data_IF_026272945408
#
_entry.id   IF_026272945408
#
_cell.length_a   1.000
_cell.length_b   1.000
_cell.length_c   1.000
_cell.angle_alpha   90.00
_cell.angle_beta   90.00
_cell.angle_gamma   90.00
#
_symmetry.space_group_name_H-M   'P 1'
#
loop_
_entity.id
_entity.type
_entity.pdbx_description
1 polymer ?
#
# COMPACT_ATOMS: atom_id res chain seq x y z
N UNK A 1 11.08 -2.72 41.32
CA UNK A 1 10.87 -2.86 41.05
C UNK A 1 10.92 -2.79 40.71
N UNK A 2 10.70 -2.30 40.48
CA UNK A 2 10.35 -2.13 40.12
C UNK A 2 10.08 -2.33 38.92
N UNK A 3 9.77 -2.33 38.45
CA UNK A 3 9.57 -1.80 37.93
C UNK A 3 8.97 -1.73 36.87
N UNK A 4 9.75 -2.02 36.88
CA UNK A 4 9.76 -2.09 35.89
C UNK A 4 9.00 -1.74 34.92
N UNK A 5 8.96 -2.35 34.98
CA UNK A 5 8.99 -2.74 34.12
C UNK A 5 8.34 -2.34 33.65
N UNK A 6 8.08 -2.08 33.40
CA UNK A 6 7.22 -1.72 32.55
C UNK A 6 7.03 -1.15 31.97
N UNK A 7 7.21 -0.72 32.16
CA UNK A 7 7.13 0.07 31.61
C UNK A 7 7.36 -0.28 30.63
N UNK A 8 7.58 -0.38 30.43
CA UNK A 8 7.69 -0.24 29.39
C UNK A 8 7.03 -0.37 28.49
N UNK A 9 6.89 -1.26 29.05
CA UNK A 9 6.61 -2.02 28.08
C UNK A 9 5.67 -1.43 27.48
N UNK A 10 4.95 -0.45 27.39
CA UNK A 10 4.05 -0.13 26.80
C UNK A 10 4.63 0.76 25.93
N UNK A 11 5.39 1.30 26.21
CA UNK A 11 5.87 1.97 25.47
C UNK A 11 5.87 1.55 24.12
N UNK A 12 6.34 0.85 23.98
CA UNK A 12 6.67 0.37 23.06
C UNK A 12 5.20 0.65 21.89
N UNK A 13 4.96 0.05 22.34
CA UNK A 13 4.11 -0.21 21.47
C UNK A 13 3.34 0.85 20.80
N UNK A 14 2.71 2.20 21.66
CA UNK A 14 2.81 3.04 20.85
C UNK A 14 3.25 3.62 19.83
N UNK A 15 4.39 3.41 19.71
CA UNK A 15 5.13 3.96 18.21
C UNK A 15 4.83 3.21 17.08
N UNK A 16 4.15 1.70 17.56
CA UNK A 16 3.45 1.27 16.77
C UNK A 16 2.55 1.56 15.85
N UNK A 17 1.46 2.63 17.16
CA UNK A 17 0.34 2.89 16.86
C UNK A 17 0.41 4.22 15.97
N UNK A 18 1.70 4.62 15.86
CA UNK A 18 1.90 6.29 15.20
C UNK A 18 1.71 5.54 13.61
N UNK A 19 1.89 4.29 13.46
CA UNK A 19 2.18 4.04 12.04
C UNK A 19 0.67 3.53 11.00
N UNK A 20 -0.05 4.57 10.99
CA UNK A 20 -1.47 4.09 10.37
C UNK A 20 -1.88 3.18 9.45
N UNK A 21 -1.47 1.71 9.00
CA UNK A 21 -1.41 1.81 8.20
C UNK A 21 -2.87 0.55 8.06
N UNK A 22 -3.60 1.08 7.29
CA UNK A 22 -5.03 0.24 7.38
C UNK A 22 -5.30 -0.61 5.94
N UNK A 23 -5.98 -1.36 5.56
CA UNK A 23 -6.33 -1.81 4.45
C UNK A 23 -7.44 -1.20 4.49
N UNK A 24 -8.04 -0.61 3.03
CA UNK A 24 -9.24 -0.53 3.00
C UNK A 24 -10.69 -1.04 2.59
N UNK A 25 -11.16 -0.84 3.29
CA UNK A 25 -12.55 -2.17 2.87
C UNK A 25 -13.48 -1.68 1.79
N UNK A 26 -14.39 -2.93 0.69
CA UNK A 26 -14.38 -2.47 -0.44
C UNK A 26 -15.53 -1.21 -0.25
N UNK A 27 -16.85 -1.06 0.69
CA UNK A 27 -17.36 -0.01 1.29
C UNK A 27 -16.48 1.23 0.91
N UNK A 28 -15.47 1.68 1.60
CA UNK A 28 -14.96 2.45 1.49
C UNK A 28 -14.58 2.97 0.52
N UNK A 29 -13.66 1.87 -0.22
CA UNK A 29 -12.99 1.80 -1.48
C UNK A 29 -14.36 2.76 -2.55
N UNK A 30 -15.17 2.18 -2.76
CA UNK A 30 -16.77 2.66 -3.84
C UNK A 30 -16.55 4.29 -3.07
N UNK A 31 -16.65 4.41 -2.19
CA UNK A 31 -16.74 5.94 -1.79
C UNK A 31 -15.59 6.99 -2.08
N UNK A 32 -14.16 6.00 -2.08
CA UNK A 32 -13.07 7.13 -2.58
C UNK A 32 -13.69 7.35 -4.29
N UNK A 33 -13.45 6.52 -4.82
CA UNK A 33 -13.69 6.40 -5.84
C UNK A 33 -14.58 7.35 -6.67
N UNK A 34 -16.14 6.85 -6.01
CA UNK A 34 -16.99 8.39 -6.23
C UNK A 34 -17.22 9.36 -5.91
N UNK A 35 -16.40 9.61 -4.93
CA UNK A 35 -15.72 11.30 -4.60
C UNK A 35 -14.80 11.93 -5.20
N UNK A 36 -13.66 10.90 -5.88
CA UNK A 36 -13.16 11.59 -6.94
C UNK A 36 -11.20 11.42 -6.16
N UNK A 37 -11.36 10.58 -5.12
CA UNK A 37 -10.22 11.14 -3.87
C UNK A 37 -8.96 10.28 -4.20
N UNK A 38 -9.28 9.13 -4.64
CA UNK A 38 -8.32 8.24 -5.50
C UNK A 38 -8.67 8.14 -6.97
N UNK A 39 -7.88 7.87 -7.90
CA UNK A 39 -7.96 7.65 -9.34
C UNK A 39 -8.77 6.59 -9.45
N UNK A 40 -8.94 5.86 -10.82
CA UNK A 40 -9.16 4.75 -11.07
C UNK A 40 -8.12 3.27 -11.41
N UNK A 41 -8.47 2.71 -10.86
CA UNK A 41 -7.59 1.58 -10.27
C UNK A 41 -7.33 0.67 -11.41
N UNK A 42 -7.77 1.13 -13.05
CA UNK A 42 -7.35 0.45 -13.52
C UNK A 42 -6.27 1.19 -14.76
N UNK A 43 -6.05 2.74 -13.90
CA UNK A 43 -5.12 3.69 -14.52
C UNK A 43 -4.44 3.50 -13.93
N UNK A 44 -4.37 3.40 -12.47
CA UNK A 44 -2.88 2.97 -11.81
C UNK A 44 -2.83 1.48 -11.87
N UNK A 45 -2.85 0.45 -11.82
CA UNK A 45 -2.37 -0.52 -12.83
C UNK A 45 -1.71 -0.65 -13.52
N UNK A 46 -2.20 0.02 -15.12
CA UNK A 46 -1.63 0.64 -16.08
C UNK A 46 -0.01 1.37 -15.75
N UNK A 47 -0.34 2.32 -14.84
CA UNK A 47 1.19 3.28 -14.55
C UNK A 47 2.23 2.13 -14.08
N UNK A 48 1.65 0.98 -13.35
CA UNK A 48 2.52 0.16 -12.34
C UNK A 48 3.14 -0.90 -13.50
N UNK A 49 2.18 -1.58 -14.69
CA UNK A 49 2.43 -2.26 -15.94
C UNK A 49 3.73 -2.08 -16.81
N UNK A 50 3.51 -0.24 -16.55
CA UNK A 50 4.32 0.14 -18.28
C UNK A 50 5.61 0.49 -17.21
N UNK A 51 6.07 0.18 -16.28
CA UNK A 51 7.45 0.07 -15.72
C UNK A 51 7.82 -1.16 -15.58
N UNK A 52 6.95 -2.30 -15.93
CA UNK A 52 7.39 -3.32 -16.41
C UNK A 52 6.71 -4.17 -17.03
N UNK A 53 7.38 -4.00 -18.52
CA UNK A 53 6.94 -5.18 -19.81
C UNK A 53 7.31 -6.34 -19.43
N UNK A 54 5.83 -7.05 -19.57
CA UNK A 54 6.21 -8.35 -19.03
C UNK A 54 5.40 -9.00 -18.37
N UNK A 55 4.99 -7.99 -17.53
CA UNK A 55 4.65 -8.44 -16.03
C UNK A 55 2.73 -8.26 -16.01
N UNK A 56 2.37 -8.74 -15.02
CA UNK A 56 1.09 -9.08 -14.77
C UNK A 56 0.70 -8.94 -13.22
N UNK A 57 -0.06 -8.05 -13.64
CA UNK A 57 -1.13 -7.63 -11.79
C UNK A 57 -1.41 -9.25 -11.41
N UNK A 58 -0.66 -9.47 -10.08
CA UNK A 58 -1.06 -10.61 -9.68
C UNK A 58 -1.85 -10.17 -8.17
N UNK A 59 -1.53 -9.29 -7.61
CA UNK A 59 -2.75 -8.82 -6.54
C UNK A 59 -2.24 -6.65 -6.23
N UNK A 60 -3.40 -6.59 -5.43
CA UNK A 60 -3.22 -5.03 -5.55
C UNK A 60 -3.81 -5.09 -3.87
N UNK A 61 -3.59 -3.66 -3.23
CA UNK A 61 -4.04 -3.41 -2.44
C UNK A 61 -4.31 -2.06 -1.96
N UNK A 62 -5.45 -1.61 -1.73
CA UNK A 62 -5.35 -0.21 -1.24
C UNK A 62 -5.31 -0.23 0.31
N UNK A 63 -4.56 1.18 1.01
CA UNK A 63 -4.16 1.39 1.80
C UNK A 63 -3.94 3.24 2.51
N UNK A 64 -4.47 3.00 3.44
CA UNK A 64 -4.46 4.24 4.31
C UNK A 64 -3.18 4.57 4.99
N UNK A 65 -2.27 5.18 4.86
CA UNK A 65 -0.78 5.13 5.40
C UNK A 65 -0.86 6.64 6.07
N UNK A 66 -0.85 6.72 7.13
CA UNK A 66 -0.71 7.97 7.86
C UNK A 66 -1.56 8.65 6.85
N UNK A 67 -2.67 8.72 6.49
CA UNK A 67 -3.19 10.04 5.56
C UNK A 67 -3.50 10.00 4.42
N UNK A 68 -2.25 8.94 3.54
CA UNK A 68 -1.97 9.11 2.51
C UNK A 68 -2.51 7.83 1.88
N UNK A 69 -3.19 7.50 0.86
CA UNK A 69 -3.59 6.52 -0.06
C UNK A 69 -2.65 6.05 -0.76
N UNK A 70 -2.59 5.00 -0.62
CA UNK A 70 -1.30 4.41 -1.05
C UNK A 70 -2.09 3.12 -1.65
N UNK A 71 -1.91 2.60 -3.30
CA UNK A 71 -2.03 1.55 -4.03
C UNK A 71 -0.74 0.84 -4.49
N UNK A 72 -0.78 -0.38 -3.54
CA UNK A 72 0.20 -1.14 -3.52
C UNK A 72 -0.03 -2.34 -4.86
N UNK A 73 0.66 -2.56 -5.61
CA UNK A 73 0.51 -3.62 -6.67
C UNK A 73 1.47 -4.63 -6.82
N UNK A 74 1.18 -5.82 -6.61
CA UNK A 74 2.38 -7.02 -6.51
C UNK A 74 1.98 -7.55 -8.45
N UNK A 75 3.29 -7.44 -9.05
CA UNK A 75 3.28 -7.66 -10.19
C UNK A 75 4.36 -9.01 -10.33
N UNK A 76 3.62 -9.91 -11.47
CA UNK A 76 4.66 -11.19 -11.20
C UNK A 76 5.09 -11.60 -13.37
N UNK A 77 5.80 -12.24 -13.29
CA UNK A 77 6.08 -12.37 -14.85
C UNK A 77 6.08 -13.93 -15.43
N UNK A 78 6.84 -14.43 -16.14
CA UNK A 78 6.10 -15.62 -16.60
C UNK A 78 7.16 -16.31 -15.50
N UNK A 79 8.21 -15.78 -15.06
CA UNK A 79 8.84 -17.09 -14.17
C UNK A 79 8.94 -16.38 -12.59
N UNK A 80 7.56 -16.00 -12.82
CA UNK A 80 7.15 -15.87 -11.24
C UNK A 80 7.88 -15.33 -10.21
N UNK A 81 8.65 -14.08 -10.71
CA UNK A 81 9.48 -13.26 -10.22
C UNK A 81 8.46 -12.14 -9.92
N UNK A 82 8.54 -10.99 -8.35
CA UNK A 82 7.72 -10.56 -7.89
C UNK A 82 8.41 -9.23 -7.69
N UNK A 83 7.66 -8.32 -8.00
CA UNK A 83 7.56 -6.68 -7.83
C UNK A 83 6.74 -6.39 -7.68
N UNK A 84 6.98 -5.56 -6.38
CA UNK A 84 6.09 -4.49 -5.40
C UNK A 84 6.18 -3.22 -6.11
N UNK A 85 4.99 -2.44 -7.03
CA UNK A 85 5.05 -1.00 -6.80
C UNK A 85 3.89 -0.44 -6.25
N UNK A 86 4.07 0.69 -5.47
CA UNK A 86 3.82 1.24 -4.67
C UNK A 86 3.47 2.80 -5.31
N UNK A 87 2.25 3.22 -5.18
CA UNK A 87 1.91 4.45 -5.88
C UNK A 87 0.77 5.32 -5.25
N UNK A 88 0.62 6.42 -5.29
CA UNK A 88 0.30 7.42 -4.32
C UNK A 88 -1.82 7.34 -5.53
N UNK A 89 -2.43 7.31 -4.99
CA UNK A 89 -3.54 6.72 -5.10
C UNK A 89 -4.44 7.96 -6.10
N UNK A 90 -3.99 8.88 -5.24
CA UNK A 90 -4.41 9.97 -5.86
C UNK A 90 -3.61 10.64 -6.94
N UNK A 91 -2.70 10.02 -6.88
CA UNK A 91 -1.52 11.00 -7.99
C UNK A 91 -1.29 10.28 -9.37
N UNK A 92 -1.16 9.48 -8.81
CA UNK A 92 -0.40 8.10 -9.46
C UNK A 92 1.08 7.93 -9.20
N UNK A 93 1.91 8.73 -8.31
CA UNK A 93 2.98 8.95 -8.43
C UNK A 93 3.51 7.59 -7.86
N UNK A 94 4.62 7.47 -8.36
CA UNK A 94 5.31 5.91 -7.91
C UNK A 94 6.14 6.21 -6.54
N UNK A 95 5.86 5.65 -5.50
CA UNK A 95 6.20 5.84 -4.11
C UNK A 95 7.16 4.92 -3.79
N UNK A 96 6.63 3.15 -4.61
CA UNK A 96 7.68 2.46 -4.09
C UNK A 96 8.04 1.42 -5.52
N UNK A 97 9.14 1.25 -6.05
CA UNK A 97 8.94 0.32 -7.23
C UNK A 97 10.78 -0.15 -6.92
N UNK A 98 10.39 -2.17 -6.52
CA UNK A 98 10.98 -3.04 -6.18
C UNK A 98 10.97 -4.56 -5.84
N UNK A 99 11.97 -5.12 -6.06
CA UNK A 99 11.69 -6.41 -6.17
C UNK A 99 11.64 -7.32 -5.14
N UNK A 100 10.52 -8.08 -4.97
CA UNK A 100 10.47 -8.82 -3.93
C UNK A 100 11.38 -9.85 -3.84
N UNK A 101 11.96 -10.26 -2.82
CA UNK A 101 13.08 -11.73 -2.84
C UNK A 101 12.49 -11.90 -1.53
#
# INVERSE_FOLDING_TARGET
MKTLPALFAALALTAAAGVAQADIGPDEVVRLHKAGTVMDFEKLNKLALDKHPGFTVHDTELENQAGRYVYQVELRDAKNVEWDVDLDAKTGEVLKDKQDK
#
